data_IF_119539985979
#
_entry.id   IF_119539985979
#
_cell.length_a   1.000
_cell.length_b   1.000
_cell.length_c   1.000
_cell.angle_alpha   90.00
_cell.angle_beta   90.00
_cell.angle_gamma   90.00
#
_symmetry.space_group_name_H-M   'P 1'
#
loop_
_entity.id
_entity.type
_entity.pdbx_description
1 polymer ?
#
# COMPACT_ATOMS: atom_id res chain seq x y z
N UNK A 1 27.89 -20.82 -22.61
CA UNK A 1 27.21 -21.19 -24.02
C UNK A 1 26.87 -20.16 -24.79
N UNK A 2 27.38 -19.52 -25.98
CA UNK A 2 26.44 -18.71 -26.79
C UNK A 2 25.28 -19.23 -27.25
N UNK A 3 24.56 -18.65 -26.99
CA UNK A 3 22.80 -19.35 -27.74
C UNK A 3 21.82 -19.30 -26.85
N UNK A 4 21.03 -19.24 -27.49
CA UNK A 4 19.19 -19.93 -27.14
C UNK A 4 19.57 -21.14 -25.89
N UNK A 5 19.31 -21.40 -24.89
CA UNK A 5 18.40 -22.66 -24.46
C UNK A 5 16.94 -22.74 -24.27
N UNK A 6 16.80 -24.28 -25.00
CA UNK A 6 15.76 -24.67 -24.53
C UNK A 6 15.36 -26.41 -24.23
N UNK A 7 15.26 -26.41 -22.73
CA UNK A 7 14.99 -27.25 -22.21
C UNK A 7 13.70 -27.70 -21.53
N UNK A 8 13.37 -29.51 -21.81
CA UNK A 8 11.89 -29.30 -21.82
C UNK A 8 12.10 -30.98 -21.39
N UNK A 9 11.79 -31.33 -19.73
CA UNK A 9 11.97 -32.50 -19.18
C UNK A 9 11.04 -32.46 -17.57
N UNK A 10 10.66 -33.10 -17.37
CA UNK A 10 9.81 -33.41 -16.04
C UNK A 10 10.89 -32.60 -14.82
N UNK A 11 11.04 -31.89 -13.97
CA UNK A 11 12.22 -31.20 -12.94
C UNK A 11 13.56 -31.13 -14.28
N UNK A 12 13.58 -30.08 -13.96
CA UNK A 12 15.27 -29.48 -14.45
C UNK A 12 15.82 -28.93 -12.98
N UNK A 13 17.19 -29.42 -13.01
CA UNK A 13 18.01 -29.23 -12.10
C UNK A 13 19.61 -28.89 -13.00
N UNK A 14 19.84 -27.73 -12.28
CA UNK A 14 21.33 -27.54 -12.91
C UNK A 14 22.43 -28.26 -11.92
N UNK A 15 23.77 -28.44 -12.53
CA UNK A 15 25.07 -29.08 -11.87
C UNK A 15 25.96 -28.33 -11.88
N UNK A 16 25.66 -27.13 -12.51
CA UNK A 16 27.13 -25.28 -12.07
C UNK A 16 26.47 -24.43 -13.05
N UNK A 17 26.60 -23.44 -12.74
CA UNK A 17 26.69 -22.06 -13.55
C UNK A 17 26.49 -22.03 -15.31
N UNK A 18 25.07 -21.57 -15.34
CA UNK A 18 24.62 -21.27 -16.60
C UNK A 18 25.40 -19.81 -17.11
N UNK A 19 25.57 -20.41 -18.47
CA UNK A 19 25.86 -18.81 -19.01
C UNK A 19 25.16 -18.43 -20.84
N UNK A 20 23.77 -17.67 -20.95
CA UNK A 20 22.93 -17.66 -21.60
C UNK A 20 23.19 -16.65 -22.10
N UNK A 21 23.42 -16.32 -23.38
CA UNK A 21 23.13 -14.68 -23.51
C UNK A 21 22.18 -15.03 -24.74
N UNK A 22 21.34 -16.28 -25.02
CA UNK A 22 20.09 -16.02 -26.10
C UNK A 22 18.74 -16.49 -25.30
N UNK A 23 17.88 -16.20 -25.38
CA UNK A 23 16.76 -16.59 -25.02
C UNK A 23 16.76 -17.94 -24.28
N UNK A 24 16.47 -18.22 -22.82
CA UNK A 24 16.04 -19.16 -21.99
C UNK A 24 14.52 -19.59 -22.31
N UNK A 25 14.23 -20.92 -22.38
CA UNK A 25 13.24 -21.29 -22.77
C UNK A 25 13.02 -22.81 -21.41
N UNK A 26 12.36 -22.96 -20.41
CA UNK A 26 12.23 -24.32 -19.27
C UNK A 26 10.80 -24.68 -19.07
N UNK A 27 10.57 -25.74 -19.87
CA UNK A 27 9.48 -26.19 -19.77
C UNK A 27 9.54 -27.49 -18.50
N UNK A 28 9.08 -27.49 -17.55
CA UNK A 28 8.93 -28.61 -16.69
C UNK A 28 7.16 -28.99 -16.25
N UNK A 29 6.89 -28.80 -17.20
CA UNK A 29 5.13 -28.99 -16.65
C UNK A 29 4.72 -28.59 -15.57
N UNK A 30 4.36 -29.60 -14.60
CA UNK A 30 4.01 -29.01 -13.34
C UNK A 30 4.99 -29.58 -12.15
N UNK A 31 6.28 -30.20 -12.69
CA UNK A 31 7.01 -30.35 -11.91
C UNK A 31 7.91 -29.43 -11.38
N UNK A 32 9.14 -29.29 -10.80
CA UNK A 32 9.77 -28.20 -9.93
C UNK A 32 10.87 -27.51 -11.36
N UNK A 33 11.18 -26.22 -11.79
CA UNK A 33 12.79 -26.17 -12.04
C UNK A 33 13.53 -25.30 -11.13
N UNK A 34 14.27 -25.74 -11.04
CA UNK A 34 15.44 -25.11 -10.07
C UNK A 34 17.21 -25.03 -10.55
N UNK A 35 17.14 -23.68 -10.85
CA UNK A 35 18.38 -23.06 -11.62
C UNK A 35 19.04 -22.09 -10.23
N UNK A 36 19.40 -23.02 -9.10
CA UNK A 36 19.58 -21.90 -7.82
C UNK A 36 21.63 -21.08 -7.69
N UNK A 37 21.72 -21.50 -8.24
CA UNK A 37 23.43 -21.11 -8.91
C UNK A 37 23.25 -19.66 -9.09
N UNK A 38 24.06 -19.03 -7.91
CA UNK A 38 24.28 -17.55 -8.12
C UNK A 38 24.99 -16.82 -9.14
N UNK A 39 25.36 -17.69 -9.92
CA UNK A 39 26.46 -17.44 -11.23
C UNK A 39 26.21 -17.75 -11.82
N UNK A 40 24.92 -18.14 -12.07
CA UNK A 40 24.38 -18.26 -13.21
C UNK A 40 24.19 -17.02 -14.18
N UNK A 41 24.10 -16.66 -15.86
CA UNK A 41 24.16 -15.51 -16.17
C UNK A 41 22.90 -15.89 -17.41
N UNK A 42 22.03 -14.81 -17.10
CA UNK A 42 21.12 -14.77 -17.76
C UNK A 42 20.53 -13.32 -18.99
N UNK A 43 21.12 -13.51 -19.99
CA UNK A 43 20.75 -12.18 -20.12
C UNK A 43 19.69 -12.18 -21.44
N UNK A 44 19.30 -12.58 -22.25
CA UNK A 44 18.56 -13.02 -22.77
C UNK A 44 17.14 -12.91 -21.96
N UNK A 45 15.59 -13.24 -22.48
CA UNK A 45 14.55 -13.25 -22.00
C UNK A 45 14.14 -14.61 -21.22
N UNK A 46 13.80 -14.99 -20.36
CA UNK A 46 13.56 -16.22 -19.44
C UNK A 46 11.90 -16.38 -19.61
N UNK A 47 11.85 -17.74 -20.42
CA UNK A 47 9.89 -18.12 -20.14
C UNK A 47 10.25 -19.53 -19.59
N UNK A 48 9.14 -19.75 -18.43
CA UNK A 48 8.78 -20.49 -17.21
C UNK A 48 7.58 -21.03 -17.49
N UNK A 49 7.48 -23.04 -17.65
CA UNK A 49 6.61 -23.73 -17.79
C UNK A 49 6.68 -24.49 -16.67
N UNK A 50 6.61 -24.42 -15.27
CA UNK A 50 6.44 -25.35 -14.39
C UNK A 50 5.69 -25.56 -13.18
N UNK A 51 6.05 -26.18 -12.15
CA UNK A 51 5.10 -26.23 -11.00
C UNK A 51 5.96 -25.28 -10.21
N UNK A 52 6.60 -24.77 -9.26
CA UNK A 52 7.54 -24.55 -8.53
C UNK A 52 9.14 -23.60 -9.82
N UNK A 53 8.94 -22.73 -10.05
CA UNK A 53 10.50 -22.19 -10.38
C UNK A 53 11.42 -21.75 -9.24
N UNK A 54 12.55 -22.11 -8.91
CA UNK A 54 14.30 -21.25 -8.35
C UNK A 54 15.15 -20.68 -9.60
N UNK A 55 14.90 -19.49 -9.56
CA UNK A 55 16.10 -19.33 -10.68
C UNK A 55 16.80 -18.27 -10.44
N UNK A 56 17.95 -17.83 -10.13
CA UNK A 56 19.11 -17.19 -9.92
C UNK A 56 19.81 -16.47 -11.32
N UNK A 57 20.18 -15.23 -11.14
CA UNK A 57 20.91 -14.81 -11.79
C UNK A 57 21.97 -13.62 -11.80
N UNK A 58 23.37 -13.54 -12.03
CA UNK A 58 23.87 -12.29 -11.74
C UNK A 58 23.89 -11.54 -11.94
N UNK A 59 23.19 -11.52 -13.25
CA UNK A 59 22.65 -10.23 -14.41
C UNK A 59 20.80 -9.96 -14.13
N UNK A 60 20.71 -8.73 -14.95
CA UNK A 60 19.38 -8.61 -14.07
C UNK A 60 18.25 -9.55 -15.01
N UNK A 61 17.32 -9.67 -14.43
CA UNK A 61 16.30 -11.18 -15.15
C UNK A 61 15.09 -10.47 -15.55
N UNK A 62 15.05 -10.73 -17.08
CA UNK A 62 13.69 -10.41 -17.62
C UNK A 62 13.05 -11.67 -17.45
N UNK A 63 11.71 -11.73 -17.08
CA UNK A 63 11.09 -12.84 -17.15
C UNK A 63 10.23 -12.42 -18.41
N UNK A 64 10.03 -13.43 -19.83
CA UNK A 64 8.81 -13.58 -20.72
C UNK A 64 7.69 -14.16 -19.90
N UNK A 65 7.01 -14.49 -21.19
CA UNK A 65 5.45 -15.07 -20.59
C UNK A 65 5.51 -16.36 -20.01
N UNK A 66 5.30 -16.91 -18.86
CA UNK A 66 5.28 -17.73 -18.06
C UNK A 66 4.21 -18.16 -16.96
N UNK A 67 4.29 -19.43 -16.88
CA UNK A 67 2.87 -20.36 -16.23
C UNK A 67 3.59 -21.44 -15.25
N UNK A 68 3.24 -20.73 -14.23
CA UNK A 68 3.87 -21.93 -12.99
C UNK A 68 2.81 -22.36 -12.27
N UNK A 69 2.25 -23.36 -12.23
CA UNK A 69 0.90 -24.39 -11.52
C UNK A 69 1.47 -24.10 -9.70
N UNK A 70 2.46 -23.47 -9.87
CA UNK A 70 3.55 -23.11 -8.16
C UNK A 70 3.75 -21.97 -7.63
N UNK A 71 4.91 -22.06 -6.80
CA UNK A 71 5.69 -20.48 -6.81
C UNK A 71 6.93 -20.12 -7.78
N UNK A 72 7.10 -19.04 -7.61
CA UNK A 72 8.42 -18.35 -8.38
C UNK A 72 9.25 -17.81 -7.23
N UNK A 73 10.62 -18.49 -7.04
CA UNK A 73 11.39 -18.04 -6.31
C UNK A 73 12.54 -17.34 -7.34
N UNK A 74 13.30 -16.14 -7.30
CA UNK A 74 13.94 -15.48 -8.11
C UNK A 74 14.98 -14.06 -7.82
N UNK A 75 15.84 -14.62 -7.85
CA UNK A 75 17.45 -13.62 -7.43
C UNK A 75 17.82 -13.17 -8.22
N UNK A 76 17.93 -12.05 -8.46
CA UNK A 76 18.92 -11.15 -9.67
C UNK A 76 18.97 -9.53 -9.67
N UNK A 77 20.22 -9.16 -9.67
CA UNK A 77 20.08 -7.07 -9.33
C UNK A 77 19.53 -7.11 -10.47
N UNK A 78 18.19 -6.64 -10.30
CA UNK A 78 16.93 -6.43 -10.99
C UNK A 78 16.07 -7.32 -11.85
N UNK A 79 14.69 -7.26 -11.66
CA UNK A 79 13.95 -8.35 -12.32
C UNK A 79 12.77 -7.30 -12.88
N UNK A 80 12.58 -8.12 -13.77
CA UNK A 80 11.81 -6.59 -15.20
C UNK A 80 11.19 -8.28 -15.83
N UNK A 81 9.98 -8.00 -16.95
CA UNK A 81 8.61 -8.50 -17.61
C UNK A 81 9.15 -7.81 -18.74
N UNK A 82 9.06 -8.81 -20.01
CA UNK A 82 8.40 -8.53 -20.96
C UNK A 82 6.76 -9.59 -21.82
N UNK A 83 6.66 -10.21 -21.02
CA UNK A 83 5.26 -10.95 -20.97
C UNK A 83 4.66 -11.39 -20.02
N UNK A 84 3.03 -11.20 -19.72
CA UNK A 84 2.20 -11.87 -18.60
C UNK A 84 2.96 -12.73 -17.93
N UNK A 85 2.81 -12.76 -16.40
CA UNK A 85 3.50 -14.02 -15.37
C UNK A 85 2.46 -14.50 -14.81
N UNK A 86 1.87 -15.76 -15.14
CA UNK A 86 0.49 -16.33 -14.14
C UNK A 86 1.25 -17.37 -13.33
N UNK A 87 1.38 -16.73 -11.51
CA UNK A 87 2.22 -17.70 -10.92
C UNK A 87 0.92 -18.06 -9.92
N UNK A 88 0.61 -19.70 -10.09
CA UNK A 88 -0.64 -19.62 -9.18
C UNK A 88 -0.14 -19.47 -7.53
N UNK A 89 0.80 -20.25 -7.13
CA UNK A 89 1.34 -20.03 -5.53
C UNK A 89 2.28 -18.96 -4.97
N UNK A 90 3.13 -18.97 -4.13
CA UNK A 90 4.16 -18.10 -3.73
C UNK A 90 4.55 -17.28 -4.70
N UNK A 91 5.27 -15.81 -4.16
CA UNK A 91 5.90 -15.48 -5.09
C UNK A 91 7.29 -14.73 -3.91
N UNK A 92 8.60 -15.25 -4.21
CA UNK A 92 9.60 -14.66 -3.57
C UNK A 92 10.57 -13.60 -4.46
N UNK A 93 10.32 -12.52 -4.36
CA UNK A 93 11.53 -11.94 -5.75
C UNK A 93 12.51 -11.28 -4.63
N UNK A 94 13.71 -11.38 -4.82
CA UNK A 94 15.12 -10.51 -4.34
C UNK A 94 15.49 -10.26 -5.33
N UNK A 95 15.74 -8.90 -5.84
CA UNK A 95 16.56 -7.72 -6.25
C UNK A 95 17.66 -6.92 -5.73
N UNK A 96 17.85 -7.44 -4.62
CA UNK A 96 18.59 -6.56 -3.94
C UNK A 96 18.52 -5.20 -3.36
N UNK A 97 18.91 -3.94 -3.89
CA UNK A 97 18.57 -2.73 -3.86
C UNK A 97 18.38 -2.52 -5.29
N UNK A 98 18.08 -3.19 -6.45
CA UNK A 98 17.90 -2.85 -7.57
C UNK A 98 16.55 -2.88 -7.34
N UNK A 99 15.70 -2.54 -9.19
CA UNK A 99 13.94 -2.63 -8.97
C UNK A 99 13.57 -3.76 -9.40
N UNK A 100 12.49 -4.40 -8.47
CA UNK A 100 11.48 -5.12 -9.26
C UNK A 100 9.99 -4.27 -9.94
N UNK A 101 10.45 -4.49 -11.39
CA UNK A 101 9.48 -4.10 -13.02
C UNK A 101 8.48 -5.02 -13.17
N UNK A 102 7.58 -5.24 -12.92
CA UNK A 102 6.58 -5.96 -13.14
C UNK A 102 5.16 -5.91 -13.26
N UNK A 103 5.37 -4.80 -14.50
CA UNK A 103 4.51 -3.66 -15.04
C UNK A 103 3.17 -4.05 -15.81
N UNK A 104 2.99 -5.38 -16.25
CA UNK A 104 2.16 -5.95 -17.32
C UNK A 104 0.86 -6.04 -16.03
N UNK A 105 -0.30 -4.76 -16.47
CA UNK A 105 -1.98 -5.63 -16.11
C UNK A 105 -2.15 -6.72 -16.16
N UNK A 106 -1.80 -7.65 -16.73
CA UNK A 106 -2.56 -8.73 -17.26
C UNK A 106 -1.86 -10.30 -16.34
N UNK A 107 -0.59 -9.46 -15.37
CA UNK A 107 0.33 -10.85 -14.35
C UNK A 107 -1.27 -11.31 -13.42
N UNK A 108 -1.28 -12.42 -13.17
CA UNK A 108 -1.96 -13.16 -12.12
C UNK A 108 -0.88 -13.94 -11.04
N UNK A 109 -1.22 -13.31 -9.61
CA UNK A 109 -0.49 -13.86 -8.89
C UNK A 109 -1.22 -14.83 -7.68
N UNK A 110 -0.95 -16.38 -7.51
CA UNK A 110 -2.45 -16.17 -6.87
C UNK A 110 -1.82 -16.74 -5.20
N UNK A 111 -0.75 -16.51 -4.80
CA UNK A 111 0.11 -16.46 -3.76
C UNK A 111 0.53 -15.18 -3.04
N UNK A 112 0.86 -15.19 -1.71
CA UNK A 112 1.40 -13.83 -1.48
C UNK A 112 3.25 -13.89 -2.05
N UNK A 113 3.16 -12.57 -2.34
CA UNK A 113 4.34 -11.54 -2.62
C UNK A 113 5.39 -10.95 -1.90
N UNK A 114 6.44 -11.58 -1.82
CA UNK A 114 7.85 -11.66 -0.57
C UNK A 114 8.56 -10.99 -1.58
N UNK A 115 9.08 -9.57 -1.02
CA UNK A 115 10.03 -8.46 -2.16
C UNK A 115 11.11 -8.07 -1.40
N UNK A 116 12.31 -7.52 -1.61
CA UNK A 116 13.50 -7.73 -1.33
C UNK A 116 13.63 -7.03 -2.39
N UNK A 117 13.90 -5.12 -2.37
CA UNK A 117 14.16 -4.44 -3.56
C UNK A 117 14.42 -3.26 -3.58
N UNK A 118 15.49 -2.04 -4.30
CA UNK A 118 15.44 -0.88 -4.24
C UNK A 118 13.87 -0.30 -4.28
N UNK A 119 13.37 -0.45 -5.47
CA UNK A 119 11.87 0.05 -5.70
C UNK A 119 10.99 -1.68 -5.96
N UNK A 120 10.00 -1.18 -6.34
CA UNK A 120 8.90 -2.23 -6.47
C UNK A 120 7.60 -1.52 -7.46
N UNK A 121 7.82 -1.65 -8.91
CA UNK A 121 6.79 -1.62 -9.54
C UNK A 121 6.00 -3.02 -10.28
N UNK A 122 4.61 -2.82 -9.89
CA UNK A 122 3.54 -4.46 -9.96
C UNK A 122 2.15 -3.97 -10.57
N UNK A 123 1.71 -4.53 -11.62
CA UNK A 123 0.73 -4.56 -11.80
C UNK A 123 0.34 -5.76 -12.26
N UNK A 124 -1.36 -6.59 -11.83
CA UNK A 124 -2.18 -7.63 -11.64
C UNK A 124 -3.19 -7.64 -12.32
N UNK A 125 -4.00 -8.47 -12.86
CA UNK A 125 -5.90 -8.42 -12.88
C UNK A 125 -6.22 -8.56 -12.49
N UNK A 126 -5.88 -9.50 -11.06
CA UNK A 126 -6.53 -9.74 -10.19
C UNK A 126 -6.10 -9.55 -8.54
N UNK A 127 -6.32 -9.71 -7.37
CA UNK A 127 -5.98 -9.07 -5.86
C UNK A 127 -4.62 -9.33 -5.95
N UNK A 128 -3.74 -8.42 -5.47
CA UNK A 128 -1.93 -8.67 -5.38
C UNK A 128 -1.70 -9.19 -3.41
N UNK A 129 -1.45 -10.07 -3.27
CA UNK A 129 -1.48 -9.93 -1.81
C UNK A 129 -0.13 -10.22 -1.27
N UNK A 130 0.42 -8.91 -0.42
CA UNK A 130 1.98 -9.14 -0.06
C UNK A 130 1.98 -9.77 0.88
N UNK A 131 3.13 -10.17 0.75
CA UNK A 131 4.05 -11.00 1.89
C UNK A 131 4.96 -9.90 2.31
N UNK A 132 6.21 -10.60 2.92
CA UNK A 132 6.75 -9.95 3.50
C UNK A 132 7.61 -9.19 2.86
N UNK A 133 8.08 -7.76 3.02
CA UNK A 133 8.59 -7.00 1.59
C UNK A 133 9.40 -6.13 2.75
N UNK A 134 10.51 -5.54 1.85
CA UNK A 134 11.47 -4.85 2.27
C UNK A 134 12.08 -3.90 1.06
N UNK A 135 11.40 -2.86 1.08
CA UNK A 135 12.12 -2.02 0.24
C UNK A 135 12.72 -0.71 0.57
N UNK A 136 14.06 -0.57 -0.23
CA UNK A 136 14.58 0.71 -0.13
C UNK A 136 14.17 2.15 -0.78
N UNK A 137 13.58 1.69 -1.62
CA UNK A 137 13.11 2.92 -2.04
C UNK A 137 11.78 2.72 -2.35
N UNK A 138 10.66 3.17 -3.61
CA UNK A 138 8.99 3.32 -3.42
C UNK A 138 8.75 1.67 -3.88
N UNK A 139 7.36 2.20 -3.18
CA UNK A 139 6.26 0.97 -3.78
C UNK A 139 5.28 1.71 -4.69
N UNK A 140 5.15 1.19 -5.94
CA UNK A 140 4.03 1.20 -7.07
C UNK A 140 2.99 0.10 -7.09
N UNK A 141 2.05 -0.40 -6.71
CA UNK A 141 1.04 -1.02 -7.12
C UNK A 141 -0.36 -1.02 -7.79
N UNK A 142 -0.68 -1.68 -8.88
CA UNK A 142 -1.98 -1.28 -9.45
C UNK A 142 -2.58 -2.81 -9.78
N UNK A 143 -3.82 -3.69 -9.05
CA UNK A 143 -4.13 -4.38 -8.76
C UNK A 143 -5.89 -4.02 -8.11
N UNK A 144 -6.45 -4.71 -8.77
CA UNK A 144 -8.11 -4.94 -8.15
C UNK A 144 -8.22 -5.83 -6.95
N UNK A 145 -7.94 -4.79 -5.68
CA UNK A 145 -7.90 -5.23 -4.36
C UNK A 145 -5.95 -5.61 -4.45
N UNK A 146 -5.71 -4.82 -3.20
CA UNK A 146 -4.10 -5.08 -2.43
C UNK A 146 -4.56 -5.25 -1.02
N UNK A 147 -3.41 -6.50 -1.13
CA UNK A 147 -4.04 -7.25 0.62
C UNK A 147 -2.36 -7.36 1.09
N UNK A 148 -2.34 -8.06 2.39
CA UNK A 148 -1.13 -8.70 3.21
C UNK A 148 -1.19 -9.58 4.08
N UNK A 149 -0.59 -10.11 4.16
CA UNK A 149 0.05 -11.22 5.12
C UNK A 149 1.10 -11.47 5.48
N UNK A 150 2.04 -10.39 5.33
CA UNK A 150 3.43 -10.10 5.82
C UNK A 150 3.23 -8.67 6.16
N UNK A 151 4.53 -8.11 6.84
CA UNK A 151 4.59 -6.66 6.78
C UNK A 151 5.13 -5.65 6.17
N UNK A 152 4.97 -4.86 5.57
CA UNK A 152 5.84 -4.17 3.99
C UNK A 152 6.55 -2.83 5.28
N UNK A 153 7.86 -2.83 4.54
CA UNK A 153 8.74 -1.46 5.20
C UNK A 153 9.10 -1.01 3.72
N UNK A 154 8.57 0.41 3.64
CA UNK A 154 8.92 0.75 2.38
C UNK A 154 9.65 2.52 2.78
N UNK A 155 10.93 2.30 2.33
CA UNK A 155 11.24 4.03 2.91
C UNK A 155 10.99 4.82 2.08
N UNK A 156 11.16 4.82 0.66
CA UNK A 156 10.74 5.71 0.16
C UNK A 156 8.75 5.88 -0.24
N UNK A 157 8.23 6.82 -1.43
CA UNK A 157 7.02 6.55 -1.61
C UNK A 157 5.82 5.55 -1.67
N UNK A 158 4.98 5.50 -1.77
CA UNK A 158 4.33 4.21 -1.80
C UNK A 158 2.95 4.63 -2.37
N UNK A 159 2.42 4.13 -3.86
CA UNK A 159 1.41 4.47 -4.30
C UNK A 159 0.52 3.10 -4.21
N UNK A 160 -0.49 3.16 -3.98
CA UNK A 160 -1.62 1.85 -3.88
C UNK A 160 -2.93 2.24 -5.06
N UNK A 161 -2.93 1.51 -6.01
CA UNK A 161 -4.13 1.60 -6.72
C UNK A 161 -4.63 0.48 -6.77
N UNK A 162 -6.17 0.62 -6.34
CA UNK A 162 -7.18 -0.71 -6.62
C UNK A 162 -8.17 -0.12 -7.27
N UNK A 163 -8.51 0.86 -7.98
CA UNK A 163 -8.97 1.47 -8.49
C UNK A 163 -10.37 1.38 -7.97
N UNK A 164 -11.31 0.70 -7.87
CA UNK A 164 -12.63 0.38 -7.06
C UNK A 164 -12.94 -0.42 -5.89
N UNK A 165 -11.65 -1.12 -6.01
CA UNK A 165 -11.54 -2.51 -4.90
C UNK A 165 -10.64 -2.24 -3.91
N UNK A 166 -10.77 -2.89 -2.40
CA UNK A 166 -10.04 -2.84 -0.95
C UNK A 166 -8.78 -2.22 -1.36
N UNK A 167 -8.74 -1.94 -0.23
CA UNK A 167 -6.85 -1.94 -0.25
C UNK A 167 -6.62 -2.24 1.62
N UNK A 168 -6.00 -3.00 1.83
CA UNK A 168 -6.10 -3.90 3.10
C UNK A 168 -4.69 -3.88 3.61
N UNK A 169 -4.05 -2.66 4.29
CA UNK A 169 -2.67 -2.80 4.79
C UNK A 169 -2.60 -3.13 6.24
N UNK A 170 -3.37 -3.47 6.99
CA UNK A 170 -3.57 -3.28 8.77
C UNK A 170 -2.50 -3.81 9.79
N UNK A 171 -1.63 -4.60 8.98
CA UNK A 171 -0.39 -5.18 10.12
C UNK A 171 0.28 -4.23 10.61
N UNK A 172 0.59 -3.95 12.31
CA UNK A 172 0.84 -3.24 12.43
C UNK A 172 2.21 -2.65 12.72
N UNK A 173 2.91 -3.71 12.29
CA UNK A 173 4.27 -3.92 11.67
C UNK A 173 4.59 -3.26 10.36
N UNK A 174 4.09 -3.05 9.93
CA UNK A 174 4.15 -2.28 8.32
C UNK A 174 4.96 -1.00 8.87
N UNK A 175 5.97 -0.73 7.87
CA UNK A 175 7.01 0.70 8.61
C UNK A 175 6.75 1.19 6.94
N UNK A 176 6.50 3.15 7.00
CA UNK A 176 6.13 3.57 5.59
C UNK A 176 6.24 5.20 5.94
N UNK A 177 7.83 5.08 5.53
CA UNK A 177 8.19 6.81 5.94
C UNK A 177 7.88 7.20 4.67
N UNK A 178 8.36 7.05 3.99
CA UNK A 178 7.56 8.05 2.29
C UNK A 178 6.03 8.39 2.67
N UNK A 179 5.83 9.53 1.62
CA UNK A 179 4.44 9.59 1.37
C UNK A 179 3.30 8.49 1.20
N UNK A 180 2.44 8.06 1.50
CA UNK A 180 1.44 6.89 0.71
C UNK A 180 0.81 7.97 0.35
N UNK A 181 0.30 7.58 -1.28
CA UNK A 181 -1.00 7.68 -1.69
C UNK A 181 -1.88 6.38 -2.21
N UNK A 182 -3.28 7.04 -1.93
CA UNK A 182 -4.24 6.06 -2.19
C UNK A 182 -4.96 6.18 -3.00
N UNK A 183 -5.69 4.85 -3.84
CA UNK A 183 -6.44 4.89 -4.66
C UNK A 183 -7.71 3.74 -4.89
N UNK A 184 -8.87 3.89 -4.47
CA UNK A 184 -9.61 2.83 -3.89
C UNK A 184 -10.75 2.49 -3.39
N UNK A 185 -11.84 1.44 -3.32
CA UNK A 185 -12.94 1.48 -2.53
C UNK A 185 -12.78 1.81 -1.14
N UNK A 186 -12.64 0.86 -0.45
CA UNK A 186 -11.67 0.92 1.23
C UNK A 186 -10.91 1.29 1.26
N UNK A 187 -10.21 1.92 2.00
CA UNK A 187 -8.59 1.60 2.54
C UNK A 187 -8.33 1.47 3.51
N UNK A 188 -7.82 0.39 4.51
CA UNK A 188 -7.42 0.21 5.62
C UNK A 188 -5.83 0.16 5.89
N UNK A 189 -5.12 0.64 6.56
CA UNK A 189 -3.50 1.01 6.49
C UNK A 189 -3.48 1.24 8.22
N UNK A 190 -2.20 0.50 7.92
CA UNK A 190 -1.37 0.20 9.95
C UNK A 190 -0.05 0.51 9.34
N UNK A 191 0.43 1.95 10.08
CA UNK A 191 2.61 1.59 10.13
C UNK A 191 2.37 1.93 12.11
N UNK A 192 3.69 1.67 11.71
CA UNK A 192 4.48 1.60 12.86
C UNK A 192 4.77 2.89 13.42
N UNK A 193 5.24 3.63 12.37
CA UNK A 193 5.66 4.96 11.94
C UNK A 193 4.53 6.31 12.22
N UNK A 194 5.36 7.36 11.98
CA UNK A 194 4.18 7.95 11.29
C UNK A 194 3.59 8.21 9.93
N UNK A 195 2.55 8.10 9.69
CA UNK A 195 1.97 8.11 8.64
C UNK A 195 1.93 9.59 7.87
N UNK A 196 2.35 9.35 6.48
CA UNK A 196 2.26 11.07 5.50
C UNK A 196 1.37 10.39 4.17
N UNK A 197 0.27 10.65 4.25
CA UNK A 197 -0.78 10.68 3.45
C UNK A 197 -0.71 11.86 2.47
N UNK A 198 -0.04 10.96 1.13
CA UNK A 198 -0.48 12.30 -0.25
C UNK A 198 -1.52 12.12 -0.50
N UNK A 199 -1.36 12.78 -1.68
CA UNK A 199 -2.89 12.79 -2.51
C UNK A 199 -3.45 11.35 -2.73
N UNK A 200 -4.56 11.65 -2.06
CA UNK A 200 -5.30 10.21 -2.10
C UNK A 200 -7.06 10.52 -2.61
N UNK A 201 -7.22 9.42 -3.07
CA UNK A 201 -8.82 9.49 -3.58
C UNK A 201 -9.86 7.99 -3.63
N UNK A 202 -10.62 7.77 -2.39
CA UNK A 202 -11.80 7.17 -1.89
C UNK A 202 -13.01 6.80 -2.21
N UNK A 203 -13.38 5.92 -2.92
CA UNK A 203 -14.66 5.90 -3.28
C UNK A 203 -15.42 5.41 -1.90
N UNK A 204 -14.76 4.73 -1.41
CA UNK A 204 -15.26 4.19 -0.26
C UNK A 204 -14.30 5.09 1.09
N UNK A 205 -14.38 4.68 2.59
CA UNK A 205 -13.66 4.77 3.97
C UNK A 205 -12.29 4.98 3.88
N UNK A 206 -12.20 5.27 4.83
CA UNK A 206 -10.92 5.01 5.30
C UNK A 206 -10.36 4.81 6.96
N UNK A 207 -9.60 3.95 6.99
CA UNK A 207 -9.48 3.32 8.67
C UNK A 207 -7.50 3.49 8.71
N UNK A 208 -7.24 4.45 8.83
CA UNK A 208 -5.57 4.50 9.26
C UNK A 208 -4.95 4.58 10.52
N UNK A 209 -4.56 3.49 11.45
CA UNK A 209 -3.42 3.33 12.46
C UNK A 209 -2.13 3.72 12.66
N UNK A 210 -1.72 4.44 12.78
CA UNK A 210 -0.23 4.92 12.77
C UNK A 210 0.50 5.64 14.17
N UNK A 211 1.46 5.75 14.61
CA UNK A 211 2.41 6.56 15.50
C UNK A 211 2.41 8.73 14.92
N UNK A 212 0.83 8.48 14.77
CA UNK A 212 0.78 9.92 14.37
C UNK A 212 0.10 9.81 12.67
N UNK A 213 -0.74 10.93 12.40
CA UNK A 213 -1.16 10.91 10.93
C UNK A 213 -1.06 12.29 10.49
N UNK A 214 -0.48 12.59 8.93
CA UNK A 214 -0.18 13.94 8.75
C UNK A 214 -0.66 13.59 7.11
N UNK A 215 -0.76 14.90 6.23
CA UNK A 215 -0.97 15.13 4.59
C UNK A 215 0.17 15.89 4.21
N UNK A 216 0.04 15.34 2.87
CA UNK A 216 1.00 16.09 1.44
C UNK A 216 0.11 16.51 0.95
N UNK A 217 -1.09 16.04 0.14
CA UNK A 217 -1.79 15.98 -0.69
C UNK A 217 -3.25 16.11 0.06
N UNK A 218 -4.23 16.53 -0.87
CA UNK A 218 -5.60 16.30 -0.28
C UNK A 218 -6.30 14.99 -0.68
N UNK A 219 -6.94 14.90 0.52
CA UNK A 219 -7.73 13.48 0.37
C UNK A 219 -9.42 14.25 -0.02
N UNK A 220 -9.69 12.86 -0.67
CA UNK A 220 -11.23 12.59 -1.27
C UNK A 220 -11.39 11.28 -0.75
N UNK A 221 -12.41 11.40 0.42
CA UNK A 221 -12.87 9.99 0.64
C UNK A 221 -14.20 10.08 1.31
N UNK A 222 -15.39 9.39 0.33
CA UNK A 222 -16.39 9.38 0.09
C UNK A 222 -16.84 8.64 1.38
N UNK A 223 -16.69 8.20 1.98
CA UNK A 223 -17.04 6.89 3.00
C UNK A 223 -16.61 7.76 4.48
N UNK A 224 -16.88 6.76 5.29
CA UNK A 224 -16.35 7.30 6.95
C UNK A 224 -14.98 7.34 6.80
N UNK A 225 -14.48 7.99 8.03
CA UNK A 225 -12.93 8.37 8.18
C UNK A 225 -12.96 7.95 9.90
N UNK A 226 -12.06 6.93 9.93
CA UNK A 226 -11.63 6.52 11.41
C UNK A 226 -9.79 6.61 11.05
N UNK A 227 -9.35 7.32 11.90
CA UNK A 227 -8.15 8.27 12.20
C UNK A 227 -7.66 7.77 13.67
N UNK A 228 -6.35 7.12 13.88
CA UNK A 228 -6.12 6.45 15.08
C UNK A 228 -4.56 6.94 15.15
N UNK A 229 -4.15 7.85 16.08
CA UNK A 229 -2.75 8.22 15.95
C UNK A 229 -2.28 7.71 17.74
N UNK A 230 -2.72 7.24 18.21
CA UNK A 230 -2.92 6.94 19.66
C UNK A 230 -2.97 8.37 20.45
N UNK A 231 -1.95 8.61 21.03
CA UNK A 231 -1.20 9.83 21.81
C UNK A 231 -0.75 11.28 20.84
N UNK A 232 -0.34 10.72 19.44
CA UNK A 232 -0.09 11.55 18.83
C UNK A 232 -0.96 12.33 18.09
N UNK A 233 -0.30 13.45 17.19
CA UNK A 233 -1.42 14.26 16.64
C UNK A 233 -1.61 13.75 14.90
N UNK A 234 -3.13 14.25 14.83
CA UNK A 234 -3.70 13.61 13.62
C UNK A 234 -3.61 15.36 12.97
N UNK A 235 -2.73 15.77 12.11
CA UNK A 235 -2.58 17.06 11.12
C UNK A 235 -2.93 16.82 9.10
N UNK A 236 -4.53 16.82 9.43
CA UNK A 236 -4.83 17.21 8.40
C UNK A 236 -5.48 18.63 7.82
N UNK A 237 -4.17 19.60 7.06
CA UNK A 237 -4.73 21.22 7.05
C UNK A 237 -4.70 21.34 5.71
N UNK A 238 -5.15 20.78 4.78
CA UNK A 238 -5.33 21.15 3.16
C UNK A 238 -6.97 21.28 3.66
N UNK A 239 -7.06 22.96 2.97
CA UNK A 239 -8.64 23.10 2.84
C UNK A 239 -9.22 22.59 1.68
N UNK A 240 -8.52 22.12 0.68
CA UNK A 240 -9.05 21.11 -0.36
C UNK A 240 -9.46 19.60 -0.11
N UNK A 241 -9.71 18.74 1.62
CA UNK A 241 -10.22 17.73 1.32
C UNK A 241 -11.18 17.70 1.51
N UNK A 242 -11.84 16.61 1.11
CA UNK A 242 -13.48 16.28 1.37
C UNK A 242 -13.36 15.07 1.78
N UNK A 243 -13.96 15.08 3.21
CA UNK A 243 -14.71 13.88 3.89
C UNK A 243 -16.22 13.51 3.69
N UNK A 244 -16.77 12.69 3.07
CA UNK A 244 -18.15 12.62 2.76
C UNK A 244 -18.75 11.66 4.01
N UNK A 245 -17.83 10.93 4.87
CA UNK A 245 -18.18 10.23 5.84
C UNK A 245 -18.12 10.75 7.18
N UNK A 246 -18.75 10.30 8.45
CA UNK A 246 -18.37 10.53 9.42
C UNK A 246 -17.18 10.23 9.78
N UNK A 247 -16.50 11.25 10.68
CA UNK A 247 -14.86 11.04 11.24
C UNK A 247 -14.61 10.83 12.14
N UNK A 248 -14.15 9.69 12.89
CA UNK A 248 -13.78 9.38 14.05
C UNK A 248 -12.11 9.16 14.20
N UNK A 249 -12.31 10.08 15.19
CA UNK A 249 -10.52 10.63 15.54
C UNK A 249 -10.08 9.91 16.97
N UNK A 250 -9.29 9.28 17.56
CA UNK A 250 -8.50 8.74 18.30
C UNK A 250 -7.06 9.34 18.22
N UNK A 251 -6.43 10.70 19.07
CA UNK A 251 -5.38 11.30 18.76
C UNK A 251 -5.27 12.16 20.34
N UNK A 252 -3.41 12.35 20.01
CA UNK A 252 -3.42 13.50 21.12
C UNK A 252 -4.08 14.77 20.70
N UNK A 253 -3.83 15.16 19.65
CA UNK A 253 -4.62 17.09 19.13
C UNK A 253 -4.72 16.16 17.95
N UNK A 254 -5.93 17.02 17.45
CA UNK A 254 -6.62 16.71 16.11
C UNK A 254 -6.55 18.05 15.43
N UNK A 255 -5.96 18.53 14.18
CA UNK A 255 -6.36 19.92 13.29
C UNK A 255 -6.62 19.45 11.65
N UNK A 256 -8.03 19.43 11.38
CA UNK A 256 -8.49 18.86 10.16
C UNK A 256 -9.30 20.28 9.69
N UNK A 257 -9.02 20.32 8.09
CA UNK A 257 -9.53 21.10 7.52
C UNK A 257 -9.83 20.38 6.23
N UNK A 258 -11.41 21.24 5.61
CA UNK A 258 -11.98 20.20 4.36
C UNK A 258 -12.88 21.75 3.85
N UNK A 259 -13.32 21.32 2.71
CA UNK A 259 -13.85 22.07 1.31
C UNK A 259 -15.23 21.83 1.91
N UNK A 260 -15.57 20.86 2.49
CA UNK A 260 -17.41 20.75 2.46
C UNK A 260 -17.74 20.50 3.97
N UNK A 261 -19.20 20.35 4.26
CA UNK A 261 -19.24 20.15 5.87
C UNK A 261 -18.82 18.84 6.22
N UNK A 262 -17.97 18.85 7.58
CA UNK A 262 -17.39 17.89 8.31
C UNK A 262 -18.38 17.54 9.28
N UNK A 263 -18.53 16.20 9.16
CA UNK A 263 -18.91 15.46 10.18
C UNK A 263 -18.29 14.33 11.34
N UNK A 264 -18.38 14.89 12.50
CA UNK A 264 -17.26 13.84 14.04
C UNK A 264 -18.27 13.06 13.74
N UNK A 265 -17.75 11.76 14.12
CA UNK A 265 -18.12 10.38 14.73
C UNK A 265 -17.47 10.95 15.73
N UNK A 266 -17.83 9.69 16.86
CA UNK A 266 -17.40 9.38 18.08
C UNK A 266 -15.66 9.51 18.31
N UNK A 267 -15.39 10.48 18.78
CA UNK A 267 -13.76 11.06 19.13
C UNK A 267 -13.66 11.19 20.37
N UNK A 268 -11.95 10.55 20.75
CA UNK A 268 -11.50 10.75 22.00
C UNK A 268 -10.14 11.74 21.79
N UNK A 269 -9.96 12.73 22.39
CA UNK A 269 -8.75 13.65 22.25
C UNK A 269 -8.25 14.33 23.21
N UNK A 270 -6.66 13.28 23.46
CA UNK A 270 -6.04 13.82 25.11
C UNK A 270 -5.60 15.04 24.96
N UNK A 271 -6.00 15.75 23.90
CA UNK A 271 -5.36 17.00 23.97
C UNK A 271 -6.59 17.80 23.25
N UNK A 272 -5.95 18.63 21.67
CA UNK A 272 -7.22 19.92 21.34
C UNK A 272 -7.22 19.62 20.55
N UNK A 273 -8.82 19.50 19.72
CA UNK A 273 -8.93 19.45 18.84
C UNK A 273 -9.34 20.92 17.49
N UNK A 274 -8.48 21.20 16.57
CA UNK A 274 -9.08 22.29 15.80
C UNK A 274 -9.29 21.92 14.72
N UNK A 275 -10.84 22.58 14.15
CA UNK A 275 -11.38 22.04 12.83
C UNK A 275 -11.95 23.34 11.84
N UNK A 276 -11.58 23.01 10.58
CA UNK A 276 -12.28 24.09 9.55
C UNK A 276 -12.74 23.40 8.55
N UNK A 277 -14.14 23.73 8.13
CA UNK A 277 -14.73 23.12 6.99
C UNK A 277 -15.84 24.29 7.06
N UNK A 278 -16.56 24.44 5.76
CA UNK A 278 -18.35 25.17 5.52
C UNK A 278 -19.16 24.23 6.50
N UNK A 279 -19.16 24.51 7.39
CA UNK A 279 -20.82 23.44 8.44
C UNK A 279 -19.68 22.38 9.27
N UNK A 280 -19.73 22.37 10.72
CA UNK A 280 -19.66 21.57 11.63
C UNK A 280 -20.51 20.73 11.92
N UNK A 281 -20.44 19.24 11.75
CA UNK A 281 -21.68 18.19 12.10
C UNK A 281 -21.19 17.20 13.24
N UNK A 282 -22.26 16.61 14.12
CA UNK A 282 -21.74 15.34 14.94
C UNK A 282 -22.87 14.61 14.92
N UNK A 283 -22.40 13.07 14.74
CA UNK A 283 -23.05 11.93 14.80
C UNK A 283 -22.79 11.18 16.41
N UNK A 284 -22.06 11.17 16.45
CA UNK A 284 -21.19 10.59 18.06
C UNK A 284 -20.19 11.72 18.85
N UNK A 285 -20.11 11.48 20.19
CA UNK A 285 -19.55 12.16 21.09
C UNK A 285 -18.22 12.93 20.54
N UNK A 286 -17.75 13.90 21.26
CA UNK A 286 -16.57 14.51 21.33
C UNK A 286 -16.02 14.63 22.57
N UNK A 287 -14.62 13.90 22.90
CA UNK A 287 -14.43 14.12 23.67
C UNK A 287 -12.90 14.84 24.03
N UNK A 288 -12.76 15.64 23.83
CA UNK A 288 -11.74 16.72 24.11
C UNK A 288 -11.20 17.48 25.21
N UNK A 289 -9.91 17.26 25.84
CA UNK A 289 -9.31 16.99 27.27
C UNK A 289 -9.10 18.50 27.06
N UNK A 290 -8.57 18.74 25.87
CA UNK A 290 -7.73 20.49 25.64
C UNK A 290 -8.50 21.43 25.20
N UNK A 291 -8.07 22.20 24.12
CA UNK A 291 -8.66 23.64 23.90
C UNK A 291 -9.36 23.03 22.82
N UNK A 292 -10.85 23.48 22.20
CA UNK A 292 -11.65 23.20 21.17
C UNK A 292 -12.12 24.32 20.21
N UNK A 293 -11.40 24.45 19.41
CA UNK A 293 -10.90 25.68 17.95
C UNK A 293 -11.45 25.39 16.50
N UNK A 294 -13.55 25.61 16.95
CA UNK A 294 -13.55 25.25 15.89
C UNK A 294 -14.78 26.50 14.37
N UNK A 295 -14.00 26.34 13.47
CA UNK A 295 -14.40 27.42 12.87
C UNK A 295 -15.52 26.94 11.58
N UNK A 296 -16.34 27.23 11.21
CA UNK A 296 -17.52 26.89 10.38
C UNK A 296 -17.60 28.43 9.37
N UNK A 297 -16.98 29.28 9.43
CA UNK A 297 -17.14 30.62 9.06
C UNK A 297 -18.61 31.19 8.52
N UNK A 298 -19.47 31.16 8.22
CA UNK A 298 -20.85 31.84 8.05
C UNK A 298 -21.64 30.08 8.38
N UNK A 299 -21.19 28.90 8.00
CA UNK A 299 -22.54 28.10 8.37
C UNK A 299 -22.47 27.60 9.62
N UNK A 300 -23.43 26.60 10.46
CA UNK A 300 -23.62 26.34 11.37
C UNK A 300 -22.50 25.33 12.17
N UNK A 301 -22.18 25.34 13.42
CA UNK A 301 -21.60 24.12 14.18
C UNK A 301 -23.22 23.73 15.06
N UNK A 302 -22.89 22.45 14.85
CA UNK A 302 -23.83 21.39 15.54
C UNK A 302 -23.52 20.28 15.91
N UNK A 303 -23.17 19.92 17.58
CA UNK A 303 -22.36 19.23 18.11
C UNK A 303 -23.33 19.19 19.26
N UNK A 304 -24.16 18.73 19.22
CA UNK A 304 -25.97 18.50 20.14
C UNK A 304 -25.83 17.07 20.68
N UNK A 305 -24.70 16.40 20.50
CA UNK A 305 -24.73 15.07 21.69
C UNK A 305 -24.71 15.23 23.16
N UNK A 306 -25.19 14.92 23.82
CA UNK A 306 -25.21 15.11 25.59
C UNK A 306 -24.24 14.47 26.27
N UNK A 307 -23.41 13.40 25.69
CA UNK A 307 -22.34 12.69 26.01
C UNK A 307 -20.83 13.67 25.57
N UNK A 308 -20.72 14.80 25.03
CA UNK A 308 -19.71 15.39 24.41
C UNK A 308 -19.03 15.97 25.64
N UNK A 309 -18.13 16.02 26.03
CA UNK A 309 -16.79 16.38 27.13
C UNK A 309 -15.81 17.06 26.75
N UNK A 310 -15.97 18.68 26.48
CA UNK A 310 -15.05 19.34 26.51
C UNK A 310 -14.05 20.05 27.89
N UNK A 311 -12.51 19.61 27.61
CA UNK A 311 -12.14 19.90 29.29
C UNK A 311 -11.58 20.95 29.24
N UNK A 312 -11.23 21.61 27.60
CA UNK A 312 -10.87 23.01 27.89
C UNK A 312 -11.75 24.17 27.64
N UNK A 313 -10.88 25.51 26.99
CA UNK A 313 -11.29 26.57 26.57
C UNK A 313 -12.15 25.94 25.03
N UNK A 314 -13.19 26.73 24.85
CA UNK A 314 -13.57 26.78 23.32
C UNK A 314 -13.55 27.76 22.70
N UNK A 315 -13.48 27.87 21.56
CA UNK A 315 -13.02 29.27 20.67
C UNK A 315 -13.90 28.46 19.08
N UNK A 316 -15.20 28.99 18.83
CA UNK A 316 -16.47 28.82 18.11
C UNK A 316 -16.26 29.78 17.29
N UNK A 317 -16.15 29.62 15.74
CA UNK A 317 -16.53 31.02 14.65
C UNK A 317 -17.63 30.41 13.92
N UNK A 318 -18.83 30.76 14.08
CA UNK A 318 -19.96 29.98 12.78
C UNK A 318 -20.74 30.95 12.85
N UNK A 319 -22.41 30.91 11.86
CA UNK A 319 -23.44 31.65 11.88
C UNK A 319 -24.20 31.28 13.15
N UNK A 320 -24.54 29.98 13.16
CA UNK A 320 -24.82 29.74 14.36
C UNK A 320 -23.93 28.47 15.03
N UNK A 321 -24.35 28.72 16.62
CA UNK A 321 -23.22 27.27 17.10
C UNK A 321 -24.48 26.65 18.22
N UNK A 322 -24.24 25.57 18.13
CA UNK A 322 -25.59 24.80 19.51
C UNK A 322 -24.76 23.14 19.35
#
# INVERSE_FOLDING_TARGET
>A
MTGSLNASAPGLLQTGALSITGTTALNSGTSTTTLANSGNVFTGAVSLTSGDATINSSTPLLLAASTLSGGLSATAPGISQSGVLSIAGPSALNSDSSAIMLVNGGNAFGGAMSLTAGNATLAANAPLTFGATTLTGSLNASAPGLLQTGALSVAGTTTLNSGTSTITLANTGNVFTGAVSLIGGDATISSSTPLLLAASTLSGGLNATASGISQSGVLSIAGPSALNSGSSAITLVNGGNAFGGAMSLTAGSATVAANAPLTFGASTLTGSLTASAPGLLQTGALSVAGTTALNSGSSAITLVNGANVFGGAMSLTGGDAT
#
